data_IF_019971976063
#
_entry.id   IF_019971976063
#
_cell.length_a   1.000
_cell.length_b   1.000
_cell.length_c   1.000
_cell.angle_alpha   90.00
_cell.angle_beta   90.00
_cell.angle_gamma   90.00
#
_symmetry.space_group_name_H-M   'P 1'
#
loop_
_entity.id
_entity.type
_entity.pdbx_description
1 polymer ?
#
# COMPACT_ATOMS: atom_id res chain seq x y z
N UNK A 1 -7.41 0.74 -11.58
CA UNK A 1 -6.39 0.10 -10.77
C UNK A 1 -6.17 1.02 -9.22
N UNK A 2 -6.21 0.68 -7.99
CA UNK A 2 -5.70 0.97 -7.34
C UNK A 2 -4.49 0.38 -6.37
N UNK A 3 -3.28 1.27 -6.24
CA UNK A 3 -2.50 1.47 -5.55
C UNK A 3 -3.09 1.43 -3.92
N UNK A 4 -3.24 0.95 -2.77
CA UNK A 4 -3.22 1.43 -1.46
C UNK A 4 -2.15 1.22 -0.63
N UNK A 5 -1.68 2.28 -0.23
CA UNK A 5 -1.08 2.91 0.46
C UNK A 5 -0.92 2.32 1.62
N UNK A 6 0.46 2.12 2.50
CA UNK A 6 0.77 1.68 3.52
C UNK A 6 -0.35 1.85 4.43
N UNK A 7 -0.34 3.08 5.12
CA UNK A 7 -1.18 3.77 5.75
C UNK A 7 -2.25 3.18 6.02
N UNK A 8 -2.83 3.23 4.85
CA UNK A 8 -4.34 3.00 4.30
C UNK A 8 -5.31 1.29 5.11
N UNK A 9 -4.49 0.94 4.55
CA UNK A 9 -4.12 -0.94 5.38
C UNK A 9 -4.18 -0.38 6.75
N UNK A 10 -3.18 0.31 7.46
CA UNK A 10 -2.63 -0.44 8.73
C UNK A 10 -3.92 0.88 9.64
N UNK A 11 -4.90 1.98 9.30
CA UNK A 11 -5.58 2.33 9.85
C UNK A 11 -6.89 1.49 9.39
N UNK A 12 -7.09 0.54 8.89
CA UNK A 12 -8.33 -0.70 9.02
C UNK A 12 -7.79 -1.53 10.08
N UNK A 13 -6.60 -2.47 9.38
CA UNK A 13 -5.72 -3.08 10.86
C UNK A 13 -6.00 -2.63 12.46
N UNK A 14 -5.22 -1.21 12.13
CA UNK A 14 -5.49 -1.40 14.10
C UNK A 14 -6.60 -0.84 14.56
N UNK A 15 -7.44 -0.36 13.22
CA UNK A 15 -8.79 0.00 13.98
C UNK A 15 -8.70 1.81 14.16
N UNK A 16 -8.29 2.27 13.78
CA UNK A 16 -7.82 3.42 13.71
C UNK A 16 -8.99 4.86 13.76
N UNK A 17 -8.75 5.98 13.71
CA UNK A 17 -10.08 6.67 13.80
C UNK A 17 -10.92 6.85 12.34
N UNK A 18 -10.21 6.91 11.38
CA UNK A 18 -10.31 6.75 9.74
C UNK A 18 -10.60 4.93 9.43
N UNK A 19 -11.20 4.06 10.17
CA UNK A 19 -11.12 2.85 9.91
C UNK A 19 -11.95 2.51 9.25
N UNK A 20 -13.50 2.89 9.63
CA UNK A 20 -14.62 2.82 8.71
C UNK A 20 -14.74 3.64 7.27
N UNK A 21 -13.57 4.87 7.35
CA UNK A 21 -13.87 5.49 5.68
C UNK A 21 -13.04 3.90 4.79
N UNK A 22 -12.00 3.90 5.57
CA UNK A 22 -11.28 2.84 4.73
C UNK A 22 -12.49 1.68 4.19
N UNK A 23 -12.70 0.87 5.42
CA UNK A 23 -13.32 -0.12 4.99
C UNK A 23 -14.66 0.09 4.12
N UNK A 24 -14.96 1.41 4.03
CA UNK A 24 -16.19 1.90 2.69
C UNK A 24 -15.46 1.65 1.81
N UNK A 25 -14.35 2.30 1.80
CA UNK A 25 -13.63 2.15 0.33
C UNK A 25 -13.16 1.14 -0.09
N UNK A 26 -12.13 -0.12 0.45
CA UNK A 26 -12.19 -1.09 0.49
C UNK A 26 -13.32 -2.21 -0.20
N UNK A 27 -14.28 -2.37 0.50
CA UNK A 27 -15.75 -2.47 0.25
C UNK A 27 -16.60 -2.20 -0.89
N UNK A 28 -16.19 -0.86 -1.60
CA UNK A 28 -16.60 -0.19 -3.03
C UNK A 28 -15.79 -0.49 -3.78
N UNK A 29 -14.50 -1.41 -3.85
CA UNK A 29 -13.80 -1.75 -5.20
C UNK A 29 -13.79 -3.04 -4.70
N UNK A 30 -13.63 -3.60 -6.25
CA UNK A 30 -13.54 -4.95 -6.08
C UNK A 30 -11.88 -5.57 -5.91
N UNK A 31 -11.70 -6.82 -5.29
CA UNK A 31 -10.58 -6.87 -5.08
C UNK A 31 -9.48 -6.96 -6.01
N UNK A 32 -9.98 -7.32 -6.97
CA UNK A 32 -8.87 -7.38 -8.64
C UNK A 32 -8.53 -5.90 -8.98
N UNK A 33 -9.65 -4.87 -8.65
CA UNK A 33 -9.08 -3.34 -9.00
C UNK A 33 -8.20 -3.47 -7.65
N UNK A 34 -7.55 -3.82 -6.64
CA UNK A 34 -6.45 -3.32 -5.70
C UNK A 34 -5.33 -3.66 -5.72
N UNK A 35 -4.34 -3.43 -5.05
CA UNK A 35 -2.86 -3.33 -5.35
C UNK A 35 -1.92 -3.12 -4.44
N UNK A 36 -1.21 -3.84 -3.80
CA UNK A 36 -0.03 -3.31 -2.41
C UNK A 36 1.58 -3.63 -3.10
N UNK A 37 2.49 -2.73 -2.94
CA UNK A 37 3.58 -2.82 -2.72
C UNK A 37 4.05 -4.07 -2.01
N UNK A 38 5.57 -5.01 -2.13
CA UNK A 38 5.99 -5.70 -1.38
C UNK A 38 6.21 -4.89 -0.12
N UNK A 39 7.08 -3.88 -0.33
CA UNK A 39 7.61 -2.71 0.62
C UNK A 39 6.19 -2.16 1.76
N UNK A 40 5.01 -2.11 1.59
CA UNK A 40 4.09 -1.78 1.96
C UNK A 40 3.68 -2.92 3.26
N UNK A 41 3.13 -4.16 2.27
CA UNK A 41 3.20 -5.43 3.31
C UNK A 41 4.62 -5.87 4.00
N UNK A 42 5.41 -5.49 3.99
CA UNK A 42 6.69 -6.09 5.06
C UNK A 42 6.86 -4.28 5.75
N UNK A 43 5.98 -3.72 5.50
CA UNK A 43 6.05 -2.58 6.54
C UNK A 43 4.91 -3.04 7.14
N UNK A 44 3.55 -3.07 6.67
CA UNK A 44 2.84 -3.38 7.91
C UNK A 44 3.30 -4.91 8.92
N UNK A 45 3.73 -5.52 7.84
CA UNK A 45 4.46 -6.97 9.08
C UNK A 45 5.65 -6.45 10.07
N UNK A 46 6.41 -5.53 9.94
CA UNK A 46 7.19 -4.75 11.07
C UNK A 46 6.81 -3.96 11.99
N UNK A 47 5.63 -2.67 11.56
CA UNK A 47 4.56 -2.13 12.54
C UNK A 47 3.89 -3.34 13.61
N UNK A 48 3.29 -4.31 13.20
CA UNK A 48 2.44 -5.24 13.62
C UNK A 48 2.65 -6.06 14.70
N UNK A 49 4.26 -6.54 14.10
CA UNK A 49 4.98 -7.60 15.32
C UNK A 49 5.51 -6.74 16.04
N UNK A 50 6.27 -5.23 15.84
CA UNK A 50 6.42 -4.51 16.85
C UNK A 50 5.71 -4.12 18.01
N UNK A 51 3.84 -4.22 17.56
CA UNK A 51 3.30 -3.49 18.64
C UNK A 51 2.82 -5.14 19.31
N UNK A 52 3.59 -6.08 18.75
CA UNK A 52 3.01 -7.48 19.57
C UNK A 52 1.74 -7.88 18.91
N UNK A 53 1.19 -7.46 17.42
CA UNK A 53 -0.03 -8.30 16.94
C UNK A 53 0.74 -9.02 15.74
N UNK A 54 1.11 -9.96 15.88
CA UNK A 54 1.37 -10.88 14.66
C UNK A 54 0.37 -11.38 14.22
N UNK A 55 -0.54 -11.73 15.17
CA UNK A 55 -1.90 -12.41 15.36
C UNK A 55 -2.62 -11.50 13.69
N UNK A 56 -2.47 -10.10 14.14
CA UNK A 56 -3.30 -9.49 12.57
C UNK A 56 -2.47 -9.38 11.45
N UNK A 57 -1.61 -9.35 11.56
CA UNK A 57 -0.58 -9.55 10.08
C UNK A 57 -1.04 -11.32 9.90
N UNK A 58 -0.95 -12.32 10.35
CA UNK A 58 -1.03 -13.48 9.93
C UNK A 58 -2.17 -13.46 9.29
N UNK A 59 -3.34 -13.08 9.70
CA UNK A 59 -4.74 -13.13 9.19
C UNK A 59 -4.57 -12.13 7.94
N UNK A 60 -4.18 -10.99 7.91
CA UNK A 60 -4.28 -9.99 6.66
C UNK A 60 -3.30 -10.63 5.61
N UNK A 61 -2.31 -11.44 5.96
CA UNK A 61 -1.61 -12.68 4.93
C UNK A 61 -2.63 -13.44 4.55
N UNK A 62 -3.28 -13.88 4.74
CA UNK A 62 -4.30 -15.48 4.42
C UNK A 62 -5.58 -14.57 3.93
N UNK A 63 -6.15 -13.21 4.39
CA UNK A 63 -7.39 -12.69 3.85
C UNK A 63 -7.18 -12.09 2.47
N UNK A 64 -5.75 -11.16 2.52
CA UNK A 64 -5.76 -10.35 1.29
C UNK A 64 -4.63 -11.10 0.44
N UNK A 65 -3.58 -12.05 0.73
CA UNK A 65 -2.66 -12.29 0.13
C UNK A 65 -3.13 -13.69 -0.38
N UNK A 66 -3.76 -14.27 0.28
CA UNK A 66 -4.24 -16.12 -0.54
C UNK A 66 -5.42 -16.20 -1.04
N UNK A 67 -6.52 -15.17 -0.34
CA UNK A 67 -7.91 -15.18 -0.74
C UNK A 67 -8.16 -14.34 -1.05
N UNK A 68 -7.71 -13.54 -1.56
CA UNK A 68 -8.24 -12.47 -2.55
C UNK A 68 -7.37 -12.42 -3.67
N UNK A 69 -8.14 -11.35 -4.82
CA UNK A 69 -7.41 -11.02 -6.01
C UNK A 69 -6.13 -9.81 -5.86
N UNK A 70 -5.95 -9.48 -4.53
CA UNK A 70 -5.25 -7.94 -4.28
C UNK A 70 -3.63 -8.52 -5.01
N UNK A 71 -3.05 -8.15 -6.02
CA UNK A 71 -2.36 -7.44 -6.69
C UNK A 71 -1.06 -7.31 -5.84
N UNK A 72 0.35 -7.88 -5.95
CA UNK A 72 1.26 -8.03 -5.23
C UNK A 72 2.26 -6.97 -6.18
N UNK A 73 2.90 -5.94 -5.62
CA UNK A 73 4.01 -5.03 -6.81
C UNK A 73 5.28 -5.45 -6.31
N UNK A 74 6.33 -5.61 -7.27
CA UNK A 74 7.78 -5.23 -6.52
C UNK A 74 8.27 -4.85 -7.78
N UNK A 75 9.29 -3.65 -6.82
CA UNK A 75 10.28 -2.63 -7.93
C UNK A 75 11.48 -3.11 -8.49
N UNK A 76 11.94 -3.27 -9.83
CA UNK A 76 12.79 -3.85 -10.22
C UNK A 76 14.11 -2.78 -9.64
N UNK A 77 15.52 -2.96 -9.69
CA UNK A 77 16.59 -2.53 -9.60
C UNK A 77 16.55 -1.32 -10.11
N UNK A 78 16.12 -0.90 -11.74
CA UNK A 78 15.90 -0.13 -12.48
C UNK A 78 14.83 1.15 -12.40
N UNK A 79 14.27 0.37 -11.73
CA UNK A 79 12.59 1.15 -10.70
C UNK A 79 13.37 1.65 -9.38
N UNK A 80 13.76 0.91 -8.41
CA UNK A 80 14.79 1.56 -7.07
C UNK A 80 15.79 3.01 -7.69
N UNK A 81 16.86 2.74 -8.38
CA UNK A 81 17.08 3.75 -9.08
C UNK A 81 16.63 5.21 -10.01
N UNK A 82 15.62 4.73 -10.30
CA UNK A 82 14.63 5.98 -10.33
C UNK A 82 14.09 6.51 -9.28
N UNK A 83 13.35 5.63 -8.50
CA UNK A 83 12.62 6.01 -7.39
C UNK A 83 13.61 6.64 -6.55
N UNK A 84 14.97 7.15 -6.74
CA UNK A 84 16.03 7.69 -5.88
C UNK A 84 16.10 9.32 -6.48
N UNK A 85 15.88 9.23 -7.87
CA UNK A 85 15.79 10.54 -8.51
C UNK A 85 14.30 11.31 -8.62
N UNK A 86 13.02 10.61 -8.55
CA UNK A 86 12.33 10.95 -8.14
C UNK A 86 11.71 11.25 -6.55
N UNK A 87 12.14 10.90 -5.73
CA UNK A 87 12.66 11.59 -4.30
C UNK A 87 13.43 12.52 -4.31
N UNK A 88 14.53 12.92 -4.89
CA UNK A 88 14.93 14.06 -4.66
C UNK A 88 14.11 15.41 -5.67
N UNK A 89 13.89 15.19 -6.78
CA UNK A 89 12.77 15.88 -7.51
C UNK A 89 11.83 16.67 -6.99
N UNK A 90 11.44 15.88 -5.90
CA UNK A 90 9.91 16.17 -5.49
C UNK A 90 10.06 16.25 -3.83
N UNK A 91 11.07 16.03 -3.55
CA UNK A 91 11.36 15.93 -1.85
C UNK A 91 10.33 14.85 -0.99
N UNK A 92 10.39 13.83 -1.67
CA UNK A 92 10.01 12.79 -0.74
C UNK A 92 10.62 12.09 -0.16
N UNK A 93 9.68 11.80 0.88
CA UNK A 93 10.28 10.07 1.79
C UNK A 93 10.18 8.83 0.86
N UNK A 94 11.04 8.09 1.64
CA UNK A 94 11.56 6.98 0.50
C UNK A 94 10.09 5.94 0.43
N UNK A 95 9.37 5.87 1.23
CA UNK A 95 8.49 5.09 1.45
C UNK A 95 7.48 5.38 0.39
N UNK A 96 7.07 6.82 0.35
CA UNK A 96 6.16 7.84 -0.63
C UNK A 96 6.83 7.71 -1.76
N UNK A 97 8.32 7.97 -2.11
CA UNK A 97 8.60 8.13 -3.79
C UNK A 97 9.04 6.41 -4.20
N UNK A 98 8.58 5.60 -3.35
CA UNK A 98 8.49 3.84 -4.15
C UNK A 98 7.14 3.58 -4.32
N UNK A 99 6.11 4.04 -3.62
CA UNK A 99 4.85 4.53 -3.65
C UNK A 99 4.48 4.79 -5.14
N UNK A 100 4.76 6.05 -5.23
CA UNK A 100 4.62 6.65 -6.40
C UNK A 100 5.45 6.48 -7.95
N UNK A 101 6.85 5.44 -7.79
CA UNK A 101 7.21 4.56 -8.63
C UNK A 101 5.85 3.74 -9.21
N UNK A 102 5.97 3.03 -8.52
CA UNK A 102 5.06 1.57 -8.16
C UNK A 102 3.74 2.37 -9.05
N UNK A 103 2.93 2.94 -8.80
CA UNK A 103 2.01 3.41 -9.12
C UNK A 103 1.99 4.15 -10.84
N UNK A 104 2.96 4.60 -10.77
CA UNK A 104 3.31 5.18 -12.39
C UNK A 104 3.44 4.21 -13.29
N UNK A 105 4.15 3.56 -12.76
CA UNK A 105 5.35 2.64 -13.75
C UNK A 105 3.95 1.29 -14.16
N UNK A 106 3.27 1.06 -13.51
CA UNK A 106 1.63 0.16 -13.68
C UNK A 106 0.26 0.73 -13.71
N UNK A 107 0.28 2.22 -13.88
CA UNK A 107 -0.85 3.65 -14.49
C UNK A 107 -1.53 2.92 -13.33
N UNK A 108 -1.69 3.01 -12.38
CA UNK A 108 -2.66 3.45 -11.31
C UNK A 108 -3.11 4.30 -10.31
N UNK A 109 -3.89 4.42 -9.43
CA UNK A 109 -4.35 5.58 -9.11
C UNK A 109 -4.16 5.18 -7.36
N UNK A 110 -3.30 6.23 -6.99
CA UNK A 110 -2.50 5.92 -5.57
C UNK A 110 -3.78 6.53 -4.85
N UNK A 111 -4.13 5.61 -3.72
CA UNK A 111 -5.13 5.30 -2.89
C UNK A 111 -4.27 6.14 -1.14
N UNK A 112 -4.55 7.03 -0.97
CA UNK A 112 -3.57 7.50 0.47
C UNK A 112 -4.36 7.53 1.45
N UNK A 113 -4.07 7.63 2.81
CA UNK A 113 -5.33 7.68 3.76
C UNK A 113 -5.87 8.66 3.83
N UNK A 114 -6.08 10.07 3.53
CA UNK A 114 -6.81 10.89 3.22
C UNK A 114 -7.47 11.33 1.57
N UNK A 115 -7.01 10.76 0.99
CA UNK A 115 -7.41 11.12 -0.29
C UNK A 115 -6.72 10.10 -1.66
N UNK A 116 -7.50 10.26 -3.01
CA UNK A 116 -7.38 9.25 -3.51
C UNK A 116 -6.68 10.43 -4.79
N UNK A 117 -5.16 10.05 -5.55
CA UNK A 117 -4.65 10.48 -6.42
C UNK A 117 -4.05 9.30 -7.91
N UNK A 118 -4.54 10.67 -8.61
CA UNK A 118 -4.47 9.95 -9.87
C UNK A 118 -2.27 10.39 -10.54
N UNK A 119 -1.64 9.16 -10.34
CA UNK A 119 -0.40 9.42 -10.47
C UNK A 119 -0.01 9.27 -12.44
N UNK A 120 -0.13 10.17 -13.19
CA UNK A 120 0.57 10.88 -14.61
C UNK A 120 1.25 10.61 -14.57
#
# INVERSE_FOLDING_TARGET
>A
MYLVDTNVWLELLLEQERAMEVQQFLQSAETIQLSMTEFALYSIGLITTRLGKEEIFETFISDILEDSAVKRICLTSFDLKRMLTVRKKFHLDFDDAYQYVAAKRDNLILALRYSVWVVE
#
